data_IF_677591168297
#
_entry.id   IF_677591168297
#
_cell.length_a   1.000
_cell.length_b   1.000
_cell.length_c   1.000
_cell.angle_alpha   90.00
_cell.angle_beta   90.00
_cell.angle_gamma   90.00
#
_symmetry.space_group_name_H-M   'P 1'
#
loop_
_entity.id
_entity.type
_entity.pdbx_description
1 polymer ?
#
# COMPACT_ATOMS: atom_id res chain seq x y z
N UNK A 1 21.77 -9.16 -4.11
CA UNK A 1 22.39 -7.86 -4.93
C UNK A 1 23.57 -7.53 -5.81
N UNK A 2 23.27 -7.70 -6.81
CA UNK A 2 24.09 -7.65 -8.46
C UNK A 2 24.06 -6.63 -8.91
N UNK A 3 23.39 -5.64 -8.80
CA UNK A 3 23.09 -4.33 -9.32
C UNK A 3 23.33 -3.21 -8.83
N UNK A 4 24.19 -2.43 -9.15
CA UNK A 4 25.21 -0.87 -8.61
C UNK A 4 24.60 -0.28 -9.40
N UNK A 5 24.95 1.07 -9.07
CA UNK A 5 24.68 2.63 -10.01
C UNK A 5 26.00 2.71 -10.70
N UNK A 6 25.80 3.80 -11.85
CA UNK A 6 26.53 4.24 -12.09
C UNK A 6 27.16 5.27 -11.79
N UNK A 7 28.43 5.81 -11.91
CA UNK A 7 28.59 6.70 -10.73
C UNK A 7 28.35 8.42 -11.53
N UNK A 8 28.33 8.24 -12.40
CA UNK A 8 27.80 9.69 -13.34
C UNK A 8 26.06 9.21 -13.89
N UNK A 9 25.41 8.72 -13.87
CA UNK A 9 24.17 8.52 -13.78
C UNK A 9 23.42 8.82 -12.31
N UNK A 10 23.80 8.20 -11.33
CA UNK A 10 24.11 8.62 -10.33
C UNK A 10 23.93 10.07 -9.97
N UNK A 11 25.17 10.98 -10.23
CA UNK A 11 25.26 11.89 -9.84
C UNK A 11 24.36 13.09 -10.53
N UNK A 12 24.15 12.55 -11.78
CA UNK A 12 22.97 13.28 -12.66
C UNK A 12 21.22 13.25 -12.02
N UNK A 13 20.93 12.18 -11.98
CA UNK A 13 19.76 11.77 -11.48
C UNK A 13 19.50 12.67 -10.28
N UNK A 14 20.25 13.13 -9.54
CA UNK A 14 20.59 13.28 -7.88
C UNK A 14 20.64 15.18 -8.20
N UNK A 15 21.49 15.72 -9.58
CA UNK A 15 21.37 16.78 -9.64
C UNK A 15 19.84 17.16 -9.70
N UNK A 16 19.19 16.15 -10.84
CA UNK A 16 18.11 16.82 -11.15
C UNK A 16 16.83 16.82 -9.95
N UNK A 17 16.98 15.51 -9.32
CA UNK A 17 16.12 15.59 -8.05
C UNK A 17 16.04 17.19 -6.90
N UNK A 18 18.04 17.25 -6.61
CA UNK A 18 17.88 18.79 -6.07
C UNK A 18 17.32 19.30 -6.80
N UNK A 19 17.47 20.28 -7.70
CA UNK A 19 17.51 20.96 -8.80
C UNK A 19 15.65 21.40 -8.23
N UNK A 20 14.76 20.02 -8.44
CA UNK A 20 13.39 20.26 -8.61
C UNK A 20 13.06 21.05 -6.82
N UNK A 21 13.72 20.30 -5.85
CA UNK A 21 13.67 20.56 -4.65
C UNK A 21 13.92 22.19 -4.19
N UNK A 22 14.84 22.50 -4.82
CA UNK A 22 15.48 24.30 -4.82
C UNK A 22 14.73 25.20 -5.30
N UNK A 23 13.98 25.09 -6.92
CA UNK A 23 13.78 25.70 -7.70
C UNK A 23 11.85 25.39 -7.94
N UNK A 24 11.63 26.97 -7.39
CA UNK A 24 10.03 27.03 -7.48
C UNK A 24 9.61 27.51 -8.78
N UNK A 25 10.00 27.90 -9.68
CA UNK A 25 9.44 28.52 -11.29
C UNK A 25 8.66 27.26 -11.57
N UNK A 26 7.76 27.83 -12.51
CA UNK A 26 6.43 27.13 -13.23
C UNK A 26 7.83 26.55 -14.41
N UNK A 27 8.14 27.18 -14.58
CA UNK A 27 9.16 27.09 -15.77
C UNK A 27 10.19 25.87 -15.64
N UNK A 28 10.95 26.25 -14.58
CA UNK A 28 11.89 25.14 -14.26
C UNK A 28 11.17 23.70 -13.88
N UNK A 29 10.31 23.85 -12.75
CA UNK A 29 9.64 22.94 -12.25
C UNK A 29 9.11 21.96 -13.71
N UNK A 30 8.59 22.45 -15.06
CA UNK A 30 7.89 21.77 -16.06
C UNK A 30 9.38 21.20 -16.94
N UNK A 31 10.37 21.89 -16.98
CA UNK A 31 11.52 21.37 -17.62
C UNK A 31 12.10 20.22 -16.63
N UNK A 32 11.84 20.27 -15.47
CA UNK A 32 12.74 19.43 -14.69
C UNK A 32 11.53 18.14 -15.11
N UNK A 33 10.30 17.93 -14.60
CA UNK A 33 9.70 17.27 -14.67
C UNK A 33 9.59 16.54 -16.39
N UNK A 34 10.38 17.12 -17.45
CA UNK A 34 10.48 16.84 -18.81
C UNK A 34 11.53 15.98 -18.53
N UNK A 35 12.61 16.41 -18.38
CA UNK A 35 13.89 15.86 -18.09
C UNK A 35 13.53 14.28 -16.89
N UNK A 36 12.90 14.54 -15.71
CA UNK A 36 12.93 13.08 -15.46
C UNK A 36 12.07 12.63 -16.17
N UNK A 37 11.27 12.81 -16.98
CA UNK A 37 10.32 11.81 -17.94
C UNK A 37 10.98 11.12 -18.70
N UNK A 38 12.15 11.79 -20.04
CA UNK A 38 13.31 11.31 -20.37
C UNK A 38 14.18 10.48 -19.79
N UNK A 39 14.45 10.08 -18.84
CA UNK A 39 14.72 8.88 -17.69
C UNK A 39 14.11 7.85 -17.71
N UNK A 40 12.96 7.75 -17.87
CA UNK A 40 11.93 6.88 -18.11
C UNK A 40 12.00 5.69 -18.70
N UNK A 41 13.22 6.28 -20.18
CA UNK A 41 13.44 5.55 -21.19
C UNK A 41 14.89 4.32 -21.12
N UNK A 42 15.27 4.77 -19.98
CA UNK A 42 16.50 3.81 -19.40
C UNK A 42 15.93 2.58 -18.53
N UNK A 43 16.13 1.80 -18.70
CA UNK A 43 15.43 0.76 -18.13
C UNK A 43 15.80 -0.06 -16.88
N UNK A 44 17.31 0.64 -16.60
CA UNK A 44 17.27 0.47 -14.72
C UNK A 44 17.27 1.50 -13.78
N UNK A 45 16.26 2.40 -14.81
CA UNK A 45 15.99 4.02 -13.64
C UNK A 45 15.50 3.89 -12.74
N UNK A 46 14.34 3.06 -12.55
CA UNK A 46 13.79 2.58 -11.11
C UNK A 46 15.02 2.23 -10.19
N UNK A 47 16.72 1.77 -10.42
CA UNK A 47 17.23 0.86 -9.25
C UNK A 47 17.68 2.49 -8.86
N UNK A 48 18.08 3.40 -9.74
CA UNK A 48 18.90 4.95 -9.08
C UNK A 48 17.45 5.38 -8.28
N UNK A 49 15.97 5.37 -8.49
CA UNK A 49 15.62 6.52 -7.94
C UNK A 49 15.41 5.15 -6.42
N UNK A 50 15.40 4.36 -6.51
CA UNK A 50 15.74 3.26 -5.25
C UNK A 50 16.81 3.44 -4.47
N UNK A 51 18.16 3.68 -5.19
CA UNK A 51 18.94 3.83 -4.22
C UNK A 51 19.23 5.13 -4.08
N UNK A 52 18.81 6.26 -4.22
CA UNK A 52 18.70 7.11 -3.43
C UNK A 52 18.00 7.29 -2.85
N UNK A 53 16.91 6.76 -2.76
CA UNK A 53 15.45 6.51 -1.40
C UNK A 53 16.49 6.26 -0.02
N UNK A 54 17.24 4.90 -0.62
CA UNK A 54 17.83 4.15 0.19
C UNK A 54 19.02 4.19 0.89
N UNK A 55 19.91 5.15 0.51
CA UNK A 55 21.12 5.54 0.58
C UNK A 55 21.85 6.53 0.29
N UNK A 56 21.19 7.45 -0.23
CA UNK A 56 21.78 9.06 0.31
C UNK A 56 21.66 9.58 1.50
N UNK A 57 22.75 10.26 1.59
CA UNK A 57 23.13 11.03 3.06
C UNK A 57 21.30 11.29 3.57
N UNK A 58 21.44 10.94 5.12
CA UNK A 58 20.26 11.45 6.63
C UNK A 58 19.98 12.93 6.20
N UNK A 59 21.11 14.00 5.72
CA UNK A 59 20.95 15.85 5.49
C UNK A 59 19.70 16.01 3.92
N UNK A 60 20.07 14.87 3.21
CA UNK A 60 19.11 15.17 2.22
C UNK A 60 17.81 14.12 2.31
N UNK A 61 17.27 14.10 3.20
CA UNK A 61 15.48 14.07 3.63
C UNK A 61 14.67 14.15 2.41
N UNK A 62 14.60 15.42 2.34
CA UNK A 62 13.66 15.78 0.78
C UNK A 62 13.66 15.49 -1.07
N UNK A 63 15.45 15.29 -0.90
CA UNK A 63 15.58 14.98 -2.21
C UNK A 63 15.28 13.50 -2.32
N UNK A 64 15.66 12.43 -0.97
CA UNK A 64 15.49 10.75 -0.82
C UNK A 64 13.73 10.43 -0.97
N UNK A 65 12.78 11.47 -0.49
CA UNK A 65 11.64 11.29 -0.45
C UNK A 65 11.11 11.83 -2.06
N UNK A 66 11.19 13.10 -2.41
CA UNK A 66 10.81 13.21 -3.70
C UNK A 66 11.61 11.86 -5.05
N UNK A 67 12.51 11.32 -4.62
CA UNK A 67 13.14 9.90 -5.45
C UNK A 67 11.90 8.79 -5.43
N UNK A 68 11.52 8.99 -4.00
CA UNK A 68 10.31 8.02 -4.03
C UNK A 68 8.86 8.33 -4.47
N UNK A 69 8.81 9.18 -4.86
CA UNK A 69 7.60 9.85 -5.38
C UNK A 69 7.70 9.74 -6.98
N UNK A 70 8.73 10.09 -7.45
CA UNK A 70 9.26 9.88 -9.31
C UNK A 70 9.20 8.23 -8.58
N UNK A 71 9.81 7.42 -8.13
CA UNK A 71 10.07 6.04 -8.11
C UNK A 71 8.47 5.57 -7.96
N UNK A 72 7.73 6.09 -7.32
CA UNK A 72 6.18 5.14 -7.29
C UNK A 72 5.79 5.21 -9.01
N UNK A 73 5.87 6.51 -9.41
CA UNK A 73 5.53 6.44 -11.28
C UNK A 73 5.93 5.72 -11.73
N UNK A 74 7.57 5.67 -11.75
CA UNK A 74 8.20 4.43 -12.47
C UNK A 74 7.84 3.01 -12.28
N UNK A 75 7.65 2.89 -11.44
CA UNK A 75 7.23 1.18 -10.37
C UNK A 75 6.14 0.76 -11.01
N UNK A 76 4.99 1.63 -12.04
CA UNK A 76 3.84 1.49 -12.34
C UNK A 76 3.76 0.00 -13.51
N UNK A 77 5.31 0.44 -14.19
CA UNK A 77 5.79 -0.95 -15.09
C UNK A 77 6.46 -1.65 -14.52
N UNK A 78 7.35 -2.04 -13.20
CA UNK A 78 7.77 -2.51 -13.03
C UNK A 78 7.65 -3.80 -13.41
N UNK A 79 6.65 -4.46 -13.50
CA UNK A 79 6.05 -6.15 -14.16
C UNK A 79 6.66 -6.04 -15.08
N UNK A 80 6.65 -5.72 -15.99
CA UNK A 80 7.29 -5.72 -17.46
C UNK A 80 9.39 -5.74 -17.34
N UNK A 81 9.98 -5.35 -16.10
CA UNK A 81 10.85 -5.02 -15.67
C UNK A 81 11.87 -6.11 -15.57
N UNK A 82 13.25 -5.69 -15.98
CA UNK A 82 14.29 -7.07 -15.90
C UNK A 82 14.01 -7.26 -15.02
N UNK A 83 14.27 -9.14 -14.64
CA UNK A 83 14.23 -9.52 -13.09
C UNK A 83 15.26 -8.95 -12.23
N UNK A 84 16.43 -8.55 -12.51
CA UNK A 84 17.49 -7.56 -11.64
C UNK A 84 16.87 -6.61 -11.17
N UNK A 85 16.23 -5.82 -12.12
CA UNK A 85 15.52 -4.25 -11.41
C UNK A 85 14.29 -4.47 -10.66
N UNK A 86 14.05 -5.53 -10.78
CA UNK A 86 12.60 -6.00 -9.57
C UNK A 86 13.17 -6.35 -8.38
N UNK A 87 14.02 -7.45 -8.61
CA UNK A 87 15.05 -8.02 -7.39
C UNK A 87 15.66 -6.24 -6.39
N UNK A 88 16.04 -5.80 -7.51
CA UNK A 88 16.92 -4.12 -6.39
C UNK A 88 16.12 -3.41 -5.99
N UNK A 89 14.97 -3.03 -6.72
CA UNK A 89 14.12 -2.20 -6.42
C UNK A 89 13.19 -3.22 -4.99
N UNK A 90 12.85 -3.93 -4.81
CA UNK A 90 11.86 -4.84 -3.88
C UNK A 90 12.77 -4.37 -2.57
N UNK A 91 14.11 -4.89 -2.71
CA UNK A 91 15.06 -4.95 -1.34
C UNK A 91 15.21 -3.46 -1.15
N UNK A 92 15.68 -3.01 -2.17
CA UNK A 92 15.79 -1.15 -1.72
C UNK A 92 15.00 -0.91 -1.28
N UNK A 93 13.43 -0.77 -1.85
CA UNK A 93 12.35 -0.02 -1.23
C UNK A 93 11.99 -0.29 0.22
N UNK A 94 11.99 -1.60 0.50
CA UNK A 94 12.16 -2.25 1.79
C UNK A 94 12.80 -1.45 2.81
N UNK A 95 14.43 -2.07 2.52
CA UNK A 95 15.26 -0.47 3.32
C UNK A 95 14.39 0.56 3.87
N UNK A 96 14.67 1.36 2.94
CA UNK A 96 14.09 2.78 3.32
C UNK A 96 12.17 2.45 4.10
N UNK A 97 11.60 1.87 3.51
CA UNK A 97 10.28 1.36 4.55
C UNK A 97 10.96 0.97 5.75
N UNK A 98 12.29 0.75 6.25
CA UNK A 98 12.52 0.35 7.78
C UNK A 98 13.34 1.53 8.31
N UNK A 99 13.71 3.11 7.52
CA UNK A 99 14.28 4.33 7.41
C UNK A 99 13.30 4.61 9.18
N UNK A 100 14.43 5.60 9.91
CA UNK A 100 14.36 6.28 10.92
C UNK A 100 13.78 7.97 10.24
N UNK A 101 13.98 8.55 9.37
CA UNK A 101 12.57 9.49 9.01
C UNK A 101 11.20 8.69 8.57
N UNK A 102 10.78 9.76 8.92
CA UNK A 102 8.71 9.18 8.96
C UNK A 102 8.54 9.95 7.34
N UNK A 103 9.09 10.88 6.85
CA UNK A 103 9.31 11.28 5.87
C UNK A 103 9.52 10.10 4.47
N UNK A 104 10.50 9.51 4.32
CA UNK A 104 11.70 8.09 4.03
C UNK A 104 10.39 7.40 3.90
N UNK A 105 10.18 6.72 5.12
CA UNK A 105 9.28 5.52 5.63
C UNK A 105 8.22 6.12 4.56
N UNK A 106 7.71 6.99 4.72
CA UNK A 106 6.08 7.14 4.35
C UNK A 106 5.96 7.18 2.56
N UNK A 107 7.31 7.72 1.81
CA UNK A 107 7.44 7.73 0.32
C UNK A 107 7.90 6.12 0.00
N UNK A 108 8.64 5.60 0.79
CA UNK A 108 8.63 4.05 0.66
C UNK A 108 7.40 3.51 0.17
N UNK A 109 6.26 3.60 1.64
CA UNK A 109 5.39 2.76 1.58
C UNK A 109 4.65 3.54 0.27
N UNK A 110 4.43 4.07 -0.42
CA UNK A 110 3.56 4.46 -1.30
C UNK A 110 4.29 3.74 -2.52
N UNK A 111 5.66 3.51 -2.80
CA UNK A 111 6.18 2.86 -3.88
C UNK A 111 5.94 1.16 -3.56
N UNK A 112 5.78 0.76 -2.09
CA UNK A 112 5.47 -0.43 -1.90
C UNK A 112 4.05 -1.07 -2.34
N UNK A 113 2.77 -0.25 -2.02
CA UNK A 113 1.35 0.30 -2.89
C UNK A 113 1.16 -0.22 -4.02
N UNK A 114 2.27 0.79 -4.92
CA UNK A 114 1.96 0.32 -6.42
C UNK A 114 3.14 -0.93 -6.62
N UNK A 115 4.28 -1.30 -6.16
CA UNK A 115 4.78 -2.44 -6.43
C UNK A 115 4.59 -3.59 -6.45
N UNK A 116 3.73 -3.39 -5.47
CA UNK A 116 2.96 -4.75 -4.48
C UNK A 116 1.98 -5.43 -5.42
N UNK A 117 0.64 -3.72 -5.94
CA UNK A 117 -0.23 -3.35 -6.78
C UNK A 117 0.16 -4.45 -8.38
N UNK A 118 1.69 -3.94 -8.95
CA UNK A 118 1.89 -4.58 -10.32
C UNK A 118 2.80 -5.60 -10.44
N UNK A 119 2.88 -6.32 -9.06
CA UNK A 119 3.73 -7.90 -9.13
C UNK A 119 2.56 -8.80 -8.43
N UNK A 120 1.77 -8.13 -7.59
CA UNK A 120 0.87 -9.04 -6.93
C UNK A 120 1.34 -9.31 -5.60
N UNK A 121 0.74 -9.94 -4.66
CA UNK A 121 1.02 -10.23 -3.53
C UNK A 121 1.96 -11.61 -3.32
N UNK A 122 1.40 -12.37 -4.44
CA UNK A 122 1.91 -13.71 -4.72
C UNK A 122 3.84 -13.67 -4.97
N UNK A 123 4.11 -12.47 -5.58
CA UNK A 123 5.38 -12.43 -6.11
C UNK A 123 6.23 -11.67 -5.18
N UNK A 124 5.15 -11.01 -4.25
CA UNK A 124 6.50 -10.28 -3.37
C UNK A 124 6.02 -10.86 -1.82
N UNK A 125 6.20 -12.13 -0.77
CA UNK A 125 5.56 -11.81 0.59
C UNK A 125 6.74 -11.32 1.26
N UNK A 126 7.39 -10.71 0.90
CA UNK A 126 8.84 -10.08 1.80
C UNK A 126 7.85 -8.69 2.35
N UNK A 127 7.19 -8.06 0.90
CA UNK A 127 6.99 -6.96 1.55
C UNK A 127 5.45 -7.12 2.89
N UNK A 128 4.80 -8.10 2.33
CA UNK A 128 3.49 -8.72 3.25
C UNK A 128 4.31 -8.65 4.66
N UNK A 129 5.30 -9.69 4.73
CA UNK A 129 5.80 -9.71 5.81
C UNK A 129 6.33 -8.55 6.75
N UNK A 130 6.70 -7.75 5.61
CA UNK A 130 7.32 -6.43 6.26
C UNK A 130 6.20 -5.51 6.87
N UNK A 131 4.86 -5.29 6.04
CA UNK A 131 3.81 -4.82 6.55
C UNK A 131 3.27 -5.72 8.13
N UNK A 132 3.21 -6.96 8.07
CA UNK A 132 2.76 -7.58 8.58
C UNK A 132 3.50 -7.67 10.47
N UNK A 133 5.13 -7.21 9.92
CA UNK A 133 5.82 -6.64 11.21
C UNK A 133 5.76 -4.89 11.87
N UNK A 134 5.47 -4.07 10.82
CA UNK A 134 5.39 -2.98 10.93
C UNK A 134 3.78 -3.35 11.98
N UNK A 135 2.82 -4.21 11.85
CA UNK A 135 1.67 -3.93 13.02
C UNK A 135 1.76 -3.86 14.07
N UNK A 136 3.30 -5.15 14.36
CA UNK A 136 3.51 -5.25 15.74
C UNK A 136 4.65 -4.24 16.42
N UNK A 137 4.55 -2.79 15.62
CA UNK A 137 5.63 -1.78 16.06
C UNK A 137 5.22 -0.94 16.83
N UNK A 138 6.12 0.66 17.07
CA UNK A 138 5.09 1.49 17.90
C UNK A 138 4.30 2.32 16.66
N UNK A 139 3.72 3.01 17.59
CA UNK A 139 2.25 3.71 16.91
C UNK A 139 2.46 4.62 15.67
N UNK A 140 4.30 4.70 14.90
CA UNK A 140 4.44 5.50 13.72
C UNK A 140 4.61 4.13 12.53
N UNK A 141 4.90 3.39 13.45
CA UNK A 141 5.00 1.78 12.28
C UNK A 141 3.75 1.19 12.00
N UNK A 142 2.91 1.42 12.85
CA UNK A 142 1.73 0.43 12.51
C UNK A 142 0.87 1.76 11.98
N UNK A 143 1.15 3.32 11.96
CA UNK A 143 0.28 3.82 11.20
C UNK A 143 0.74 3.97 9.66
N UNK A 144 2.26 3.85 9.41
CA UNK A 144 2.60 3.36 8.69
C UNK A 144 2.26 1.96 7.84
N UNK A 145 2.13 0.92 8.16
CA UNK A 145 1.98 0.04 7.80
C UNK A 145 0.47 -0.20 7.21
N UNK A 146 -0.70 0.20 8.66
CA UNK A 146 -2.12 0.76 7.54
C UNK A 146 -1.92 1.04 6.80
N UNK A 147 -1.71 2.27 6.41
CA UNK A 147 -1.52 3.47 5.32
C UNK A 147 -1.01 2.65 4.27
N UNK A 148 -0.47 1.58 3.61
CA UNK A 148 -0.32 0.88 2.46
C UNK A 148 -1.26 0.30 2.72
N UNK A 149 -1.57 -0.74 3.57
CA UNK A 149 -2.47 -1.77 4.04
C UNK A 149 -4.20 -1.46 3.65
N UNK A 150 -4.42 -0.19 3.80
CA UNK A 150 -5.75 0.49 3.47
C UNK A 150 -5.87 0.71 2.12
N UNK A 151 -4.55 0.80 1.43
CA UNK A 151 -4.71 1.41 0.12
C UNK A 151 -4.83 0.02 -0.85
N UNK A 152 -3.96 -0.95 -0.40
CA UNK A 152 -4.32 -2.40 -0.85
C UNK A 152 -5.42 -3.36 -0.76
N UNK A 153 -6.31 -2.61 0.53
CA UNK A 153 -7.68 -2.97 0.59
C UNK A 153 -8.60 -2.13 -0.83
N UNK A 154 -8.16 -1.19 -0.71
CA UNK A 154 -8.87 -0.13 -1.71
C UNK A 154 -8.63 -0.79 -2.56
N UNK A 155 -7.18 -0.32 -3.27
CA UNK A 155 -7.03 -0.44 -4.90
C UNK A 155 -7.23 -1.72 -5.71
N UNK A 156 -7.14 -2.92 -4.71
CA UNK A 156 -6.83 -4.00 -5.13
C UNK A 156 -7.40 -5.55 -4.52
N UNK A 157 -8.54 -5.49 -3.98
CA UNK A 157 -9.13 -6.48 -3.15
C UNK A 157 -9.05 -7.84 -3.56
N UNK A 158 -9.40 -8.21 -4.50
CA UNK A 158 -9.07 -9.28 -5.40
C UNK A 158 -7.85 -9.84 -5.36
N UNK A 159 -6.89 -9.34 -5.12
CA UNK A 159 -5.13 -9.64 -5.55
C UNK A 159 -5.05 -10.25 -3.36
N UNK A 160 -5.39 -9.63 -3.20
CA UNK A 160 -5.39 -10.19 -1.17
C UNK A 160 -5.64 -11.35 -1.45
N UNK A 161 -7.06 -11.82 -1.72
CA UNK A 161 -7.61 -13.02 -1.81
C UNK A 161 -7.25 -14.28 -2.79
N UNK A 162 -6.50 -13.69 -3.35
CA UNK A 162 -5.80 -14.61 -4.04
C UNK A 162 -4.75 -15.70 -3.49
N UNK A 163 -5.22 -17.13 -3.94
CA UNK A 163 -4.50 -17.92 -3.08
C UNK A 163 -3.17 -18.24 -3.52
N UNK A 164 -2.15 -17.95 -2.25
CA UNK A 164 -0.67 -18.53 -2.30
C UNK A 164 -0.48 -19.69 -1.52
N UNK A 165 0.39 -20.65 -2.41
CA UNK A 165 0.63 -21.36 -1.93
C UNK A 165 -0.09 -22.26 -0.95
N UNK A 166 -1.71 -22.17 -0.89
CA UNK A 166 -2.90 -22.42 0.19
C UNK A 166 -3.29 -21.79 1.26
N UNK A 167 -2.55 -20.40 1.66
CA UNK A 167 -2.87 -19.50 2.02
C UNK A 167 -2.97 -17.75 1.48
N UNK A 168 -4.41 -17.41 1.99
CA UNK A 168 -4.85 -15.99 1.61
C UNK A 168 -3.99 -15.07 2.25
N UNK A 169 -3.82 -14.06 1.77
CA UNK A 169 -2.94 -12.69 2.67
C UNK A 169 -4.34 -12.47 3.89
N UNK A 170 -5.43 -12.63 3.25
CA UNK A 170 -6.75 -12.27 3.88
C UNK A 170 -6.52 -13.53 4.97
N UNK A 171 -6.23 -14.33 5.18
CA UNK A 171 -6.43 -15.28 6.13
C UNK A 171 -5.58 -15.11 7.47
N UNK A 172 -4.07 -14.51 6.79
CA UNK A 172 -3.50 -13.77 8.28
C UNK A 172 -4.19 -12.08 8.51
N UNK A 173 -4.43 -11.14 7.02
CA UNK A 173 -4.56 -10.01 7.89
C UNK A 173 -5.45 -9.17 8.41
N UNK A 174 -7.21 -10.45 8.14
CA UNK A 174 -8.28 -10.21 8.90
C UNK A 174 -8.35 -10.28 10.50
N UNK A 175 -7.69 -11.59 10.75
CA UNK A 175 -7.52 -11.62 12.56
C UNK A 175 -6.61 -10.42 13.07
N UNK A 176 -5.56 -9.87 12.21
CA UNK A 176 -4.79 -8.72 12.68
C UNK A 176 -5.51 -7.89 12.79
N UNK A 177 -6.31 -7.44 11.61
CA UNK A 177 -6.99 -6.07 12.16
C UNK A 177 -8.09 -5.94 13.24
N UNK A 178 -8.49 -7.27 13.18
CA UNK A 178 -9.53 -7.54 14.41
C UNK A 178 -8.81 -7.59 15.68
N UNK A 179 -7.59 -7.98 16.12
CA UNK A 179 -6.92 -8.02 17.25
C UNK A 179 -6.88 -6.22 17.68
N UNK A 180 -6.41 -5.61 16.38
CA UNK A 180 -5.79 -4.31 16.63
C UNK A 180 -7.07 -3.15 16.58
N UNK A 181 -8.02 -3.72 16.21
CA UNK A 181 -9.56 -2.59 16.56
C UNK A 181 -10.14 -3.04 17.67
N UNK A 182 -9.43 -3.66 18.36
CA UNK A 182 -9.43 -3.28 19.95
C UNK A 182 -8.36 -2.68 20.71
N UNK A 183 -7.42 -1.88 20.13
CA UNK A 183 -5.96 -1.01 20.72
C UNK A 183 -6.71 -0.02 21.38
N UNK A 184 -5.37 -0.19 22.38
CA UNK A 184 -5.58 1.20 23.10
C UNK A 184 -5.83 2.93 22.13
N UNK A 185 -4.82 2.86 21.39
CA UNK A 185 -4.63 3.98 20.52
C UNK A 185 -6.51 4.11 19.44
N UNK A 186 -6.16 5.17 19.95
CA UNK A 186 -8.25 5.43 18.72
C UNK A 186 -7.75 4.97 17.30
N UNK A 187 -6.47 6.24 16.93
CA UNK A 187 -6.48 5.80 16.12
C UNK A 187 -6.09 4.73 15.02
N UNK A 188 -5.29 3.68 15.99
CA UNK A 188 -5.02 2.46 15.16
C UNK A 188 -6.30 1.58 15.29
N UNK A 189 -7.31 1.87 15.95
CA UNK A 189 -8.66 1.52 15.70
C UNK A 189 -9.22 1.48 14.74
N UNK A 190 -9.48 3.19 14.64
CA UNK A 190 -10.25 3.53 13.19
C UNK A 190 -9.27 3.04 12.12
N UNK A 191 -8.46 2.67 11.72
CA UNK A 191 -7.53 2.57 10.60
C UNK A 191 -7.85 0.53 10.25
N UNK A 192 -7.67 0.09 11.09
CA UNK A 192 -8.08 -1.54 11.80
C UNK A 192 -9.21 -1.82 11.21
N UNK A 193 -10.57 -0.72 11.50
CA UNK A 193 -11.61 -0.93 11.04
C UNK A 193 -12.38 -0.17 9.53
N UNK A 194 -11.29 0.39 9.18
CA UNK A 194 -11.42 0.85 7.91
C UNK A 194 -11.05 -0.14 6.87
N UNK A 195 -9.71 -0.97 7.14
CA UNK A 195 -9.41 -1.27 6.69
C UNK A 195 -10.49 -3.15 6.66
N UNK A 196 -10.81 -3.54 7.52
CA UNK A 196 -11.80 -4.51 7.77
C UNK A 196 -13.38 -4.05 6.70
N UNK A 197 -13.46 -3.17 6.75
CA UNK A 197 -14.86 -2.40 5.87
C UNK A 197 -14.68 -2.60 4.79
N UNK A 198 -13.28 -2.92 4.16
CA UNK A 198 -13.29 -3.28 2.11
C UNK A 198 -13.52 -4.53 2.15
N UNK A 199 -13.83 -5.38 3.50
CA UNK A 199 -13.86 -7.46 3.23
C UNK A 199 -15.37 -7.34 3.39
N UNK A 200 -16.17 -6.48 3.77
CA UNK A 200 -17.34 -6.75 4.02
C UNK A 200 -17.99 -6.52 2.77
N UNK A 201 -18.83 -7.56 2.26
CA UNK A 201 -20.36 -7.46 1.28
C UNK A 201 -20.61 -6.36 1.55
N UNK A 202 -21.12 -5.27 0.92
CA UNK A 202 -22.13 -4.43 0.91
C UNK A 202 -22.97 -4.24 0.20
N UNK A 203 -23.85 -5.16 0.79
CA UNK A 203 -25.73 -5.84 0.47
C UNK A 203 -26.23 -4.37 -0.67
N UNK A 204 -25.54 -4.22 -1.89
CA UNK A 204 -26.08 -4.04 -3.02
C UNK A 204 -27.08 -5.48 -3.77
N UNK A 205 -28.43 -4.78 -3.99
CA UNK A 205 -29.45 -5.68 -3.74
C UNK A 205 -29.18 -5.55 -5.47
N UNK A 206 -28.34 -6.93 -5.68
CA UNK A 206 -27.67 -7.49 -7.03
C UNK A 206 -26.52 -8.46 -7.30
N UNK A 207 -26.28 -9.53 -6.47
CA UNK A 207 -25.43 -10.91 -7.12
C UNK A 207 -25.34 -11.73 -5.50
N UNK A 208 -25.67 -13.00 -6.05
CA UNK A 208 -25.01 -14.50 -5.16
C UNK A 208 -23.96 -14.13 -4.42
N UNK A 209 -23.50 -14.35 -2.84
CA UNK A 209 -22.18 -13.82 -2.52
C UNK A 209 -21.38 -14.97 -3.13
N UNK A 210 -20.24 -15.19 -3.09
CA UNK A 210 -19.61 -16.22 -3.06
C UNK A 210 -19.08 -16.72 -1.53
N UNK A 211 -18.23 -17.47 -1.46
CA UNK A 211 -18.97 -18.92 -0.06
C UNK A 211 -17.75 -18.96 0.89
N UNK A 212 -16.48 -17.40 0.36
CA UNK A 212 -15.70 -17.56 1.64
C UNK A 212 -16.07 -16.33 3.13
N UNK A 213 -17.05 -15.07 2.21
CA UNK A 213 -17.41 -14.50 3.81
C UNK A 213 -18.24 -15.12 4.49
N UNK A 214 -18.87 -16.49 4.62
CA UNK A 214 -19.79 -17.11 5.38
C UNK A 214 -18.70 -17.52 6.40
N UNK A 215 -18.05 -18.08 6.90
CA UNK A 215 -16.65 -19.00 7.43
C UNK A 215 -16.68 -17.46 9.12
N UNK A 216 -17.17 -16.64 8.64
CA UNK A 216 -16.82 -15.49 9.97
C UNK A 216 -18.21 -14.74 10.48
N UNK A 217 -19.42 -15.12 9.12
CA UNK A 217 -20.48 -14.27 9.53
C UNK A 217 -21.73 -15.69 10.20
N UNK A 218 -21.48 -15.42 11.79
CA UNK A 218 -22.71 -16.05 12.64
C UNK A 218 -23.45 -15.11 13.29
N UNK A 219 -24.70 -15.20 13.55
CA UNK A 219 -25.45 -14.09 13.41
C UNK A 219 -25.78 -13.06 14.52
N UNK A 220 -25.39 -11.67 14.32
CA UNK A 220 -25.48 -10.66 15.16
C UNK A 220 -27.41 -10.43 15.05
N UNK A 221 -28.11 -10.89 14.95
CA UNK A 221 -29.66 -10.66 14.20
C UNK A 221 -30.41 -11.78 15.14
N UNK A 222 -30.20 -11.57 16.38
CA UNK A 222 -31.70 -12.40 17.36
C UNK A 222 -32.80 -11.10 17.19
N UNK A 223 -33.39 -10.81 16.82
CA UNK A 223 -34.72 -9.62 16.93
C UNK A 223 -35.83 -10.12 15.68
N UNK A 224 -36.36 -10.99 16.27
CA UNK A 224 -38.19 -11.75 15.71
C UNK A 224 -38.81 -10.17 15.73
N UNK A 225 -39.13 -9.15 14.53
CA UNK A 225 -40.22 -8.91 14.75
C UNK A 225 -41.52 -9.34 15.57
N UNK A 226 -42.58 -8.78 16.04
CA UNK A 226 -43.71 -9.54 16.48
C UNK A 226 -44.55 -9.36 15.13
N UNK A 227 -45.71 -10.57 14.97
CA UNK A 227 -46.46 -10.85 13.83
C UNK A 227 -47.80 -9.30 14.34
N UNK A 228 -48.25 -9.19 12.88
CA UNK A 228 -49.47 -8.27 13.61
C UNK A 228 -50.61 -9.51 13.40
N UNK A 229 -51.34 -9.81 14.26
CA UNK A 229 -52.92 -9.66 14.70
C UNK A 229 -53.82 -8.48 14.94
N UNK A 230 -55.12 -8.55 13.93
CA UNK A 230 -56.68 -8.96 13.90
C UNK A 230 -57.02 -8.52 13.09
N UNK A 231 -57.93 -9.51 12.92
CA UNK A 231 -58.82 -8.86 11.95
C UNK A 231 -59.92 -7.95 12.19
N UNK A 232 -60.80 -7.40 11.75
CA UNK A 232 -62.13 -6.28 11.57
C UNK A 232 -62.88 -6.39 12.70
N UNK A 233 -63.45 -5.41 13.10
CA UNK A 233 -64.18 -5.29 14.42
C UNK A 233 -65.52 -5.45 13.95
N UNK A 234 -66.70 -6.06 14.84
CA UNK A 234 -68.14 -6.28 14.83
C UNK A 234 -69.39 -5.51 15.32
N UNK A 235 -69.27 -4.19 14.33
CA UNK A 235 -70.28 -3.44 14.32
C UNK A 235 -70.43 -2.68 12.62
N UNK A 236 -70.96 -3.64 11.51
CA UNK A 236 -71.75 -3.21 10.85
C UNK A 236 -73.16 -3.69 10.76
N UNK A 237 -74.18 -2.91 10.96
CA UNK A 237 -75.72 -3.41 11.03
C UNK A 237 -75.82 -4.23 9.71
#
# INVERSE_FOLDING_TARGET
MSWSPQAGGLQEVLQVLRDSTQNQSPEVQKAMTLRLQSFMQVPDYPCYLAHILAFSSADEERVRTVAGLVLKNAAKGIATAQPEVVNYVKETVLRAYADASAMVRNAAAQVIVVVLGALEPANWPEALAALLHGLDGDVSAQEAAFGVLEKCCEDYPRKLEADIHGTRPTDVLIPRFLALADADASKIRTLALTCLSHFIPVATPRTPLPTSAAKYARPLCSCSPPAPTSCSPPWAT
#
